data_IF_020839626705
#
_entry.id   IF_020839626705
#
_cell.length_a   1.000
_cell.length_b   1.000
_cell.length_c   1.000
_cell.angle_alpha   90.00
_cell.angle_beta   90.00
_cell.angle_gamma   90.00
#
_symmetry.space_group_name_H-M   'P 1'
#
loop_
_entity.id
_entity.type
_entity.pdbx_description
1 polymer ?
#
# COMPACT_ATOMS: atom_id res chain seq x y z
N UNK A 1 -23.64 17.14 25.20
CA UNK A 1 -24.62 16.82 24.24
C UNK A 1 -23.79 15.40 23.22
N UNK A 2 -24.69 14.54 22.98
CA UNK A 2 -24.43 14.06 22.02
C UNK A 2 -24.24 13.95 20.62
N UNK A 3 -23.53 14.27 19.91
CA UNK A 3 -23.46 14.44 18.56
C UNK A 3 -24.30 13.28 17.80
N UNK A 4 -25.36 13.74 17.29
CA UNK A 4 -25.91 12.83 16.37
C UNK A 4 -25.58 12.35 15.27
N UNK A 5 -25.32 10.95 14.63
CA UNK A 5 -24.43 10.80 13.21
C UNK A 5 -25.52 10.61 12.60
N UNK A 6 -25.38 12.01 11.86
CA UNK A 6 -26.31 11.87 10.60
C UNK A 6 -26.23 11.09 8.92
N UNK A 7 -26.31 9.97 9.42
CA UNK A 7 -26.46 9.14 8.00
C UNK A 7 -27.51 9.79 6.86
N UNK A 8 -26.88 10.33 5.75
CA UNK A 8 -27.32 10.46 4.74
C UNK A 8 -27.20 9.61 3.68
N UNK A 9 -28.16 9.28 2.92
CA UNK A 9 -28.09 8.22 2.15
C UNK A 9 -27.75 8.46 0.87
N UNK A 10 -26.74 8.10 0.30
CA UNK A 10 -26.40 8.67 -1.00
C UNK A 10 -27.07 8.13 -1.96
N UNK A 11 -27.42 8.35 -2.83
CA UNK A 11 -28.02 8.18 -4.07
C UNK A 11 -27.34 7.69 -5.17
N UNK A 12 -26.05 8.72 -5.06
CA UNK A 12 -25.32 7.82 -6.39
C UNK A 12 -25.27 6.66 -6.07
N UNK A 13 -25.18 5.94 -7.78
CA UNK A 13 -24.85 4.56 -7.88
C UNK A 13 -23.02 3.86 -8.02
N UNK A 14 -22.53 5.37 -8.65
CA UNK A 14 -21.05 5.38 -8.75
C UNK A 14 -20.55 6.18 -8.08
N UNK A 15 -19.49 5.92 -6.45
CA UNK A 15 -18.72 6.98 -6.16
C UNK A 15 -17.02 6.55 -6.86
N UNK A 16 -16.31 7.60 -6.82
CA UNK A 16 -15.04 7.79 -6.40
C UNK A 16 -14.00 7.51 -5.54
N UNK A 17 -13.71 6.85 -5.23
CA UNK A 17 -13.26 7.16 -3.71
C UNK A 17 -11.86 7.34 -3.98
N UNK A 18 -11.08 7.45 -5.03
CA UNK A 18 -9.03 8.11 -5.02
C UNK A 18 -9.41 8.25 -6.59
N UNK A 19 -8.56 9.09 -7.08
CA UNK A 19 -7.50 8.88 -8.03
C UNK A 19 -6.07 9.36 -8.02
N UNK A 20 -4.93 8.77 -7.93
CA UNK A 20 -3.46 8.91 -7.76
C UNK A 20 -2.74 8.04 -8.85
N UNK A 21 -1.81 8.76 -9.31
CA UNK A 21 -0.90 8.27 -10.12
C UNK A 21 -0.05 7.56 -9.14
N UNK A 22 -0.19 6.40 -9.84
CA UNK A 22 0.70 4.71 -9.36
C UNK A 22 2.16 5.35 -8.83
N UNK A 23 2.86 5.26 -7.62
CA UNK A 23 4.03 5.44 -7.59
C UNK A 23 4.70 3.95 -8.45
N UNK A 24 5.05 3.41 -9.51
CA UNK A 24 5.55 2.69 -10.13
C UNK A 24 5.32 2.66 -11.50
N UNK A 25 6.45 2.04 -12.79
CA UNK A 25 5.80 2.00 -13.83
C UNK A 25 5.59 0.49 -13.97
N UNK A 26 5.19 -0.05 -15.53
CA UNK A 26 5.28 -1.33 -15.86
C UNK A 26 4.97 -1.04 -17.40
N UNK A 27 5.16 -1.99 -17.94
CA UNK A 27 5.38 -2.45 -19.51
C UNK A 27 4.36 -2.74 -19.89
N UNK A 28 3.57 -2.50 -20.90
CA UNK A 28 2.35 -2.42 -21.33
C UNK A 28 2.21 -2.42 -22.97
N UNK A 29 2.10 -3.41 -24.04
CA UNK A 29 2.61 -3.36 -25.21
C UNK A 29 3.65 -2.79 -25.49
N UNK A 30 4.95 -3.21 -24.82
CA UNK A 30 6.26 -2.60 -25.57
C UNK A 30 6.33 -1.04 -24.68
N UNK A 31 5.33 -0.62 -24.25
CA UNK A 31 5.86 0.59 -24.15
C UNK A 31 5.49 0.58 -22.30
N UNK A 32 6.84 1.94 -22.01
CA UNK A 32 6.69 2.38 -20.11
C UNK A 32 5.45 3.06 -20.14
N UNK A 33 4.29 2.64 -19.14
CA UNK A 33 3.48 3.01 -18.68
C UNK A 33 3.50 3.43 -16.70
N UNK A 34 3.26 4.74 -16.64
CA UNK A 34 2.34 4.94 -15.31
C UNK A 34 1.48 4.66 -15.17
N UNK A 35 0.67 3.81 -14.24
CA UNK A 35 -0.94 4.20 -14.39
C UNK A 35 -1.51 4.64 -13.76
N UNK A 36 -2.55 5.37 -13.99
CA UNK A 36 -3.30 6.27 -13.33
C UNK A 36 -4.21 5.38 -12.23
N UNK A 37 -4.60 5.40 -10.73
CA UNK A 37 -4.91 4.48 -10.37
C UNK A 37 -6.58 5.41 -9.88
N UNK A 38 -7.32 4.20 -10.55
CA UNK A 38 -8.34 5.30 -10.45
C UNK A 38 -10.08 4.17 -9.50
N UNK A 39 -9.93 4.38 -8.59
CA UNK A 39 -10.17 3.47 -6.87
C UNK A 39 -11.99 4.30 -7.31
N UNK A 40 -13.10 3.18 -7.74
CA UNK A 40 -14.32 3.38 -8.31
C UNK A 40 -15.17 2.05 -7.59
N UNK A 41 -16.62 2.71 -7.14
CA UNK A 41 -17.34 1.76 -5.95
C UNK A 41 -18.79 1.91 -7.23
N UNK A 42 -18.63 0.78 -7.16
CA UNK A 42 -20.03 0.89 -8.13
C UNK A 42 -21.55 0.02 -7.08
N UNK A 43 -22.90 0.46 -7.34
CA UNK A 43 -23.87 -0.36 -6.85
C UNK A 43 -25.15 -0.60 -7.33
N UNK A 44 -25.14 -0.33 -8.31
CA UNK A 44 -26.24 -0.60 -9.29
C UNK A 44 -26.52 -0.17 -10.59
N UNK A 45 -26.93 -0.92 -11.73
CA UNK A 45 -26.99 -0.47 -12.82
C UNK A 45 -25.25 -1.48 -13.67
N UNK A 46 -24.97 -0.90 -14.96
CA UNK A 46 -24.27 -1.55 -15.69
C UNK A 46 -23.48 -0.15 -16.69
N UNK A 47 -23.45 1.10 -15.95
CA UNK A 47 -22.96 1.80 -16.41
C UNK A 47 -21.71 1.92 -16.89
N UNK A 48 -20.95 2.94 -17.95
CA UNK A 48 -20.10 3.07 -18.77
C UNK A 48 -19.32 3.99 -18.20
N UNK A 49 -17.90 3.69 -17.38
CA UNK A 49 -16.75 4.35 -16.64
C UNK A 49 -15.54 4.87 -17.97
N UNK A 50 -15.46 5.79 -18.21
CA UNK A 50 -14.44 6.85 -19.32
C UNK A 50 -13.67 7.37 -18.24
N UNK A 51 -11.94 8.03 -18.63
CA UNK A 51 -10.96 8.27 -17.90
C UNK A 51 -10.32 8.86 -19.29
N UNK A 52 -10.37 10.48 -19.17
CA UNK A 52 -9.71 11.59 -19.91
C UNK A 52 -8.78 11.47 -19.48
N UNK A 53 -7.23 12.03 -20.14
CA UNK A 53 -6.16 12.97 -19.73
C UNK A 53 -5.66 13.42 -20.19
N UNK A 54 -5.33 14.76 -19.99
CA UNK A 54 -5.02 15.77 -20.79
C UNK A 54 -5.82 16.62 -22.19
N UNK A 55 -7.09 16.25 -21.29
CA UNK A 55 -8.56 15.91 -22.98
C UNK A 55 -8.71 14.60 -23.75
N UNK A 56 -7.64 14.07 -23.45
CA UNK A 56 -7.85 12.81 -24.65
C UNK A 56 -8.14 11.63 -23.72
N UNK A 57 -9.04 10.82 -24.72
CA UNK A 57 -9.69 9.72 -24.02
C UNK A 57 -8.93 8.45 -23.94
N UNK A 58 -8.13 7.90 -22.33
CA UNK A 58 -7.20 6.93 -22.27
C UNK A 58 -7.60 5.84 -21.88
N UNK A 59 -9.06 5.17 -21.06
CA UNK A 59 -9.56 4.24 -20.69
C UNK A 59 -11.41 4.37 -20.96
N UNK A 60 -11.81 3.06 -21.00
CA UNK A 60 -12.79 2.84 -21.00
C UNK A 60 -13.23 1.12 -20.10
N UNK A 61 -14.48 1.32 -19.45
CA UNK A 61 -14.76 0.06 -18.80
C UNK A 61 -16.14 -0.12 -18.83
N UNK A 62 -17.23 -0.92 -18.65
CA UNK A 62 -18.57 -1.43 -18.62
C UNK A 62 -18.38 -1.61 -16.90
N UNK A 63 -19.23 -1.35 -16.33
CA UNK A 63 -19.30 -1.28 -14.34
C UNK A 63 -20.17 -2.83 -14.32
N UNK A 64 -20.08 -3.28 -13.63
CA UNK A 64 -20.86 -4.17 -12.34
C UNK A 64 -20.78 -3.94 -11.19
N UNK A 65 -21.85 -4.23 -10.53
CA UNK A 65 -21.72 -4.26 -9.44
C UNK A 65 -20.56 -4.73 -7.92
N UNK A 66 -19.22 -3.99 -8.30
CA UNK A 66 -18.47 -4.30 -7.14
C UNK A 66 -17.33 -3.22 -6.74
N UNK A 67 -16.06 -2.96 -6.70
CA UNK A 67 -15.14 -2.14 -6.31
C UNK A 67 -14.23 -2.41 -7.41
N UNK A 68 -13.97 -1.34 -8.14
CA UNK A 68 -12.49 -1.53 -8.91
C UNK A 68 -11.56 -0.32 -8.48
N UNK A 69 -10.22 -0.84 -9.26
CA UNK A 69 -9.03 0.02 -9.02
C UNK A 69 -8.52 -0.67 -10.02
N UNK A 70 -8.78 0.68 -11.27
CA UNK A 70 -8.51 0.47 -13.00
C UNK A 70 -6.90 0.98 -12.67
N UNK A 71 -6.14 0.54 -13.36
CA UNK A 71 -5.07 0.89 -13.86
C UNK A 71 -5.21 1.12 -15.21
N UNK A 72 -5.20 2.96 -15.37
CA UNK A 72 -5.41 3.44 -16.59
C UNK A 72 -4.24 3.71 -16.99
N UNK A 73 -3.72 3.13 -18.54
CA UNK A 73 -2.65 3.58 -18.74
C UNK A 73 -2.02 4.90 -19.06
N UNK A 74 -1.12 5.63 -18.60
CA UNK A 74 -0.43 6.93 -19.17
C UNK A 74 0.80 6.87 -19.65
N UNK A 75 1.49 7.17 -20.63
CA UNK A 75 2.52 7.32 -20.86
C UNK A 75 3.93 7.70 -19.56
N UNK A 76 4.92 6.71 -19.57
CA UNK A 76 5.85 7.11 -18.24
C UNK A 76 6.30 8.56 -18.91
N UNK A 77 6.74 9.37 -17.77
CA UNK A 77 7.04 10.48 -18.17
C UNK A 77 9.11 10.72 -17.87
N UNK A 78 9.76 11.00 -18.50
CA UNK A 78 11.03 11.69 -18.28
C UNK A 78 11.42 12.61 -16.99
N UNK A 79 10.40 13.33 -16.92
CA UNK A 79 10.27 14.53 -15.76
C UNK A 79 9.37 14.60 -15.17
N UNK A 80 9.07 15.20 -14.04
CA UNK A 80 7.97 15.76 -13.26
C UNK A 80 7.06 16.54 -14.51
N UNK A 81 6.14 16.36 -14.16
CA UNK A 81 5.15 17.16 -15.29
C UNK A 81 3.42 17.43 -14.36
N UNK A 82 2.86 18.03 -14.16
CA UNK A 82 1.16 18.24 -14.00
C UNK A 82 0.74 17.20 -15.28
N UNK A 83 -0.35 16.76 -15.42
CA UNK A 83 -1.42 16.82 -15.98
C UNK A 83 -2.96 16.67 -15.45
N UNK A 84 -3.90 16.88 -16.33
CA UNK A 84 -5.55 16.88 -16.00
C UNK A 84 -5.83 15.73 -16.17
N UNK A 85 -6.71 14.77 -14.72
CA UNK A 85 -7.99 14.05 -15.48
C UNK A 85 -8.73 14.30 -15.51
N UNK A 86 -9.81 13.44 -15.86
CA UNK A 86 -11.43 13.67 -15.96
C UNK A 86 -11.69 12.27 -16.08
N UNK A 87 -12.90 11.83 -15.14
CA UNK A 87 -13.34 10.88 -14.78
C UNK A 87 -14.94 10.95 -14.96
N UNK A 88 -15.64 10.22 -15.74
CA UNK A 88 -17.13 10.15 -16.39
C UNK A 88 -17.50 8.92 -16.33
N UNK A 89 -18.92 8.84 -15.69
CA UNK A 89 -19.95 7.51 -15.80
C UNK A 89 -20.79 7.99 -16.81
N UNK A 90 -21.23 7.28 -17.58
CA UNK A 90 -22.40 7.53 -18.72
C UNK A 90 -22.27 9.04 -19.03
N UNK A 91 -21.32 9.51 -19.70
CA UNK A 91 -20.87 10.46 -20.53
C UNK A 91 -20.84 12.18 -19.41
N UNK A 92 -21.32 11.59 -18.27
CA UNK A 92 -21.43 13.02 -17.04
C UNK A 92 -19.89 12.87 -16.27
N UNK A 93 -19.82 13.64 -16.07
CA UNK A 93 -18.09 14.21 -15.22
C UNK A 93 -18.64 13.98 -13.81
N UNK A 94 -17.70 12.68 -13.36
CA UNK A 94 -17.92 12.54 -11.85
C UNK A 94 -16.57 13.17 -11.03
N UNK A 95 -15.26 13.67 -11.80
CA UNK A 95 -14.30 13.93 -11.03
C UNK A 95 -13.13 14.71 -11.92
N UNK A 96 -12.84 15.94 -11.87
CA UNK A 96 -11.59 15.89 -12.34
C UNK A 96 -10.46 16.57 -11.57
N UNK A 97 -9.62 16.58 -11.77
CA UNK A 97 -8.30 17.20 -11.41
C UNK A 97 -7.31 16.97 -11.73
N UNK A 98 -6.18 17.36 -11.02
CA UNK A 98 -4.51 17.74 -11.54
C UNK A 98 -3.85 16.68 -10.77
N UNK A 99 -3.02 16.05 -11.35
CA UNK A 99 -1.96 15.26 -10.96
C UNK A 99 -0.46 15.43 -11.12
N UNK A 100 -0.02 15.31 -9.92
CA UNK A 100 1.83 15.18 -10.78
C UNK A 100 2.18 13.97 -10.63
N UNK A 101 2.61 13.43 -11.70
CA UNK A 101 3.35 12.48 -12.71
C UNK A 101 5.10 12.63 -12.60
N UNK A 102 5.92 11.59 -12.29
CA UNK A 102 7.16 11.45 -12.03
C UNK A 102 8.11 10.66 -12.46
N UNK A 103 9.08 9.82 -13.23
CA UNK A 103 9.35 9.35 -13.23
C UNK A 103 9.18 8.18 -12.04
N UNK A 104 8.87 6.76 -12.37
CA UNK A 104 8.79 5.60 -11.49
C UNK A 104 10.09 4.37 -11.64
N UNK A 105 10.23 3.76 -10.66
CA UNK A 105 10.98 2.58 -10.75
C UNK A 105 9.97 1.10 -11.45
N UNK A 106 10.02 0.55 -12.09
CA UNK A 106 9.46 -0.17 -13.28
C UNK A 106 9.28 -1.39 -11.89
N UNK A 107 7.76 -1.90 -11.78
CA UNK A 107 7.54 -2.40 -11.04
C UNK A 107 7.16 -4.19 -11.64
N UNK A 108 8.13 -5.03 -10.87
CA UNK A 108 8.29 -6.55 -10.55
C UNK A 108 7.54 -7.48 -10.21
N UNK A 109 7.75 -8.63 -10.18
CA UNK A 109 6.75 -9.14 -9.24
C UNK A 109 6.76 -9.52 -7.94
N UNK A 110 7.82 -9.13 -7.84
CA UNK A 110 8.06 -8.92 -6.26
C UNK A 110 7.90 -7.93 -5.42
N UNK A 111 7.28 -6.41 -6.43
CA UNK A 111 6.71 -5.82 -5.72
C UNK A 111 5.29 -5.88 -5.50
N UNK A 112 4.60 -6.58 -6.48
CA UNK A 112 2.99 -7.07 -5.46
C UNK A 112 2.95 -7.75 -3.52
N UNK A 113 4.14 -8.25 -3.43
CA UNK A 113 4.52 -9.06 -2.16
C UNK A 113 4.82 -8.01 -1.60
N UNK A 114 3.43 -7.97 -0.41
CA UNK A 114 3.98 -7.43 1.01
C UNK A 114 4.20 -8.31 1.68
N UNK A 115 5.42 -8.55 2.69
CA UNK A 115 5.83 -9.11 3.76
C UNK A 115 5.57 -8.61 4.69
N UNK A 116 4.55 -7.47 5.43
CA UNK A 116 3.71 -7.60 6.29
C UNK A 116 2.57 -8.15 6.47
N UNK A 117 1.81 -8.05 5.65
CA UNK A 117 0.37 -8.45 5.57
C UNK A 117 0.47 -9.89 6.87
N UNK A 118 -0.15 -9.56 7.76
CA UNK A 118 -0.68 -10.57 8.73
C UNK A 118 0.05 -10.28 10.01
N UNK A 119 0.98 -9.23 9.85
CA UNK A 119 2.07 -8.83 10.88
C UNK A 119 1.40 -8.27 12.28
N UNK A 120 0.18 -7.61 12.07
CA UNK A 120 -0.43 -6.80 13.03
C UNK A 120 -1.63 -7.33 14.15
N UNK A 121 -1.67 -6.71 14.91
CA UNK A 121 -3.18 -6.81 15.35
C UNK A 121 -3.26 -7.64 16.44
N UNK A 122 -2.77 -8.94 16.73
CA UNK A 122 -3.18 -9.96 17.25
C UNK A 122 -2.01 -10.85 18.07
N UNK A 123 -2.40 -11.73 18.92
CA UNK A 123 -1.30 -12.55 19.52
C UNK A 123 -1.01 -13.84 18.54
N UNK A 124 -1.60 -13.69 17.77
CA UNK A 124 -1.70 -14.85 16.58
C UNK A 124 -1.04 -14.14 14.72
N UNK A 125 0.23 -13.30 15.12
CA UNK A 125 0.44 -12.51 13.82
C UNK A 125 1.54 -13.28 13.27
N UNK A 126 1.70 -13.30 12.08
CA UNK A 126 2.78 -13.57 11.53
C UNK A 126 3.92 -12.66 11.37
N UNK A 127 5.33 -13.49 12.08
CA UNK A 127 6.20 -12.54 11.53
C UNK A 127 7.00 -12.30 10.66
N UNK A 128 7.47 -11.22 9.86
CA UNK A 128 7.58 -11.06 8.68
C UNK A 128 9.40 -11.87 8.42
N UNK A 129 9.38 -12.39 7.08
CA UNK A 129 10.88 -13.04 6.97
C UNK A 129 10.58 -13.85 5.87
N UNK A 130 11.70 -14.18 5.23
CA UNK A 130 12.08 -15.08 3.72
C UNK A 130 12.08 -16.12 4.24
N UNK A 131 11.28 -17.62 5.03
CA UNK A 131 11.85 -18.65 5.81
C UNK A 131 11.68 -19.79 4.64
N UNK A 132 10.74 -19.36 3.19
CA UNK A 132 10.96 -20.31 1.97
C UNK A 132 12.50 -20.42 1.20
N UNK A 133 12.33 -21.16 0.23
CA UNK A 133 11.62 -22.70 0.28
C UNK A 133 12.14 -23.81 1.42
N UNK A 134 13.48 -23.76 1.57
CA UNK A 134 14.21 -24.76 2.91
C UNK A 134 14.98 -23.75 3.75
N UNK A 135 14.23 -22.81 4.53
CA UNK A 135 14.64 -22.40 5.67
C UNK A 135 14.99 -22.98 7.19
N UNK A 136 16.44 -23.36 7.34
CA UNK A 136 16.52 -24.09 8.98
C UNK A 136 15.91 -22.95 9.96
N UNK A 137 15.90 -21.70 9.51
CA UNK A 137 15.30 -20.49 10.71
C UNK A 137 14.93 -19.59 10.40
N UNK A 138 13.42 -19.29 10.95
CA UNK A 138 12.74 -18.32 11.04
C UNK A 138 13.01 -16.67 11.15
N UNK A 139 14.17 -16.42 10.56
CA UNK A 139 14.62 -14.90 11.06
C UNK A 139 13.88 -13.93 11.19
N UNK A 140 13.47 -13.07 11.62
CA UNK A 140 12.81 -11.78 12.01
C UNK A 140 12.97 -10.78 12.76
N UNK A 141 12.44 -9.68 12.65
CA UNK A 141 12.92 -8.80 13.70
C UNK A 141 12.24 -8.87 15.01
N UNK A 142 12.36 -8.38 16.03
CA UNK A 142 12.01 -8.41 17.30
C UNK A 142 11.78 -6.53 17.53
N UNK A 143 10.61 -6.29 18.13
CA UNK A 143 10.41 -4.85 18.46
C UNK A 143 10.73 -5.38 20.07
N UNK A 144 10.65 -3.97 20.64
CA UNK A 144 10.51 -4.44 22.35
C UNK A 144 9.09 -4.80 22.57
N UNK A 145 8.71 -5.74 23.14
CA UNK A 145 7.34 -6.34 23.51
C UNK A 145 7.77 -7.36 24.59
N UNK A 146 6.03 -7.37 25.11
CA UNK A 146 5.64 -8.22 26.27
C UNK A 146 4.75 -9.07 25.86
N UNK A 147 4.91 -9.95 25.84
CA UNK A 147 3.60 -11.41 25.65
C UNK A 147 4.27 -11.99 24.80
N UNK A 148 2.61 -12.25 24.14
CA UNK A 148 2.28 -13.31 23.04
C UNK A 148 2.53 -12.96 21.55
N UNK A 149 3.57 -12.33 21.15
CA UNK A 149 3.52 -11.53 19.91
C UNK A 149 4.99 -12.18 19.44
N UNK A 150 4.72 -12.33 18.05
CA UNK A 150 5.76 -13.03 17.20
C UNK A 150 7.13 -12.55 17.03
N UNK A 151 7.18 -11.29 17.86
CA UNK A 151 8.38 -10.40 17.68
C UNK A 151 8.11 -9.13 17.19
N UNK A 152 7.52 -8.88 15.98
CA UNK A 152 7.67 -8.14 15.34
C UNK A 152 6.13 -7.28 15.27
N UNK A 153 5.89 -5.91 15.33
CA UNK A 153 4.84 -5.18 15.63
C UNK A 153 5.02 -3.83 14.71
N UNK A 154 4.05 -3.92 14.13
CA UNK A 154 4.41 -2.94 12.81
C UNK A 154 4.03 -1.09 13.33
N UNK A 155 3.63 -0.77 14.26
CA UNK A 155 3.12 -0.08 15.25
C UNK A 155 3.77 0.61 15.98
N UNK A 156 5.07 -0.12 15.99
CA UNK A 156 6.29 -0.16 16.99
C UNK A 156 7.08 0.72 15.91
N UNK A 157 8.36 1.99 17.00
CA UNK A 157 8.79 2.66 16.28
C UNK A 157 10.45 2.05 16.15
N UNK A 158 10.83 1.13 16.75
CA UNK A 158 12.18 0.58 17.55
C UNK A 158 12.10 -0.83 16.74
N UNK A 159 13.64 -1.49 16.73
CA UNK A 159 14.06 -2.67 16.80
C UNK A 159 14.96 -3.13 17.71
N UNK A 160 14.33 -4.32 18.68
CA UNK A 160 15.19 -4.78 19.51
C UNK A 160 16.04 -5.75 19.33
N UNK A 161 16.24 -6.63 18.16
CA UNK A 161 17.27 -7.31 17.30
C UNK A 161 16.18 -8.08 16.39
N UNK A 162 17.26 -9.18 15.85
CA UNK A 162 16.62 -10.32 15.03
C UNK A 162 16.75 -11.04 15.25
N UNK A 163 15.89 -12.34 15.80
CA UNK A 163 15.64 -13.52 16.47
C UNK A 163 15.82 -14.36 15.63
N UNK A 164 15.94 -16.05 15.80
CA UNK A 164 16.12 -16.57 14.61
C UNK A 164 14.66 -17.80 14.82
N UNK A 165 14.19 -17.94 15.69
CA UNK A 165 12.91 -18.46 15.95
C UNK A 165 11.87 -18.01 16.09
N UNK A 166 10.20 -18.04 15.04
CA UNK A 166 9.30 -17.40 15.05
C UNK A 166 8.26 -18.02 14.91
N UNK A 167 8.02 -18.55 15.86
CA UNK A 167 6.46 -19.44 15.92
C UNK A 167 4.98 -18.33 16.57
N UNK A 168 5.05 -19.11 18.16
CA UNK A 168 3.56 -18.50 18.91
C UNK A 168 4.69 -17.28 19.86
N UNK A 169 6.24 -17.68 20.05
CA UNK A 169 7.04 -16.89 20.66
C UNK A 169 8.16 -16.67 19.73
N UNK A 170 9.26 -15.67 20.30
CA UNK A 170 10.63 -15.35 19.72
C UNK A 170 11.87 -15.74 20.50
N UNK A 171 12.21 -16.13 19.87
CA UNK A 171 13.62 -17.26 20.48
C UNK A 171 14.96 -17.00 19.51
N UNK A 172 16.16 -18.20 20.64
CA UNK A 172 17.39 -18.03 19.90
C UNK A 172 18.23 -17.20 19.97
N UNK A 173 19.06 -17.00 19.39
CA UNK A 173 19.99 -15.90 19.85
C UNK A 173 19.60 -14.45 19.13
N UNK A 174 19.50 -13.35 19.55
CA UNK A 174 18.93 -12.27 19.20
C UNK A 174 20.51 -11.16 18.19
N UNK A 175 20.65 -10.92 17.69
CA UNK A 175 21.56 -10.10 17.30
C UNK A 175 20.67 -8.67 16.89
N UNK A 176 21.44 -7.61 16.56
CA UNK A 176 21.54 -6.23 15.85
C UNK A 176 22.78 -6.19 15.33
N UNK A 177 22.82 -6.30 13.57
CA UNK A 177 23.83 -5.84 13.20
C UNK A 177 23.31 -4.04 13.28
N UNK A 178 24.65 -3.71 13.61
CA UNK A 178 24.77 -2.06 13.36
C UNK A 178 25.64 -1.47 13.08
N UNK A 179 25.63 0.03 12.15
CA UNK A 179 26.46 0.96 11.66
C UNK A 179 26.50 2.32 11.76
N UNK A 180 27.86 2.88 12.46
CA UNK A 180 28.31 4.02 13.01
C UNK A 180 28.00 3.52 14.54
N UNK A 181 27.59 4.40 15.74
CA UNK A 181 27.73 4.66 16.97
C UNK A 181 26.95 3.28 17.62
N UNK A 182 27.34 2.62 18.22
CA UNK A 182 26.94 1.54 19.06
C UNK A 182 25.91 2.00 20.42
N UNK A 183 25.20 1.86 20.57
CA UNK A 183 24.24 1.58 21.87
C UNK A 183 23.83 0.82 22.38
N UNK A 184 23.89 0.86 23.99
CA UNK A 184 23.78 -0.34 24.70
C UNK A 184 22.64 -0.67 25.13
N UNK A 185 22.13 0.38 24.97
CA UNK A 185 20.20 -0.26 24.33
C UNK A 185 19.62 -0.62 23.81
N UNK A 186 18.77 -1.68 23.71
CA UNK A 186 17.72 -1.84 22.18
C UNK A 186 16.93 -0.26 22.59
N UNK A 187 16.06 -0.26 21.11
CA UNK A 187 14.88 0.93 21.17
C UNK A 187 13.82 0.33 22.42
N UNK A 188 13.22 1.39 22.48
CA UNK A 188 12.01 1.62 23.29
C UNK A 188 11.30 1.89 22.55
N UNK A 189 9.80 1.43 22.11
CA UNK A 189 9.14 2.11 21.74
C UNK A 189 8.52 3.68 22.56
N UNK A 190 8.63 3.75 24.07
CA UNK A 190 8.46 5.10 24.54
C UNK A 190 9.35 6.23 24.76
N UNK A 191 10.74 5.67 23.88
CA UNK A 191 11.84 6.12 23.96
C UNK A 191 13.01 6.05 22.42
N UNK A 192 12.10 6.36 21.24
CA UNK A 192 12.76 5.83 19.99
C UNK A 192 14.20 6.78 19.23
N UNK A 193 14.35 8.12 20.58
CA UNK A 193 15.48 8.57 20.26
C UNK A 193 16.62 7.69 21.05
N UNK A 194 16.35 7.00 21.55
CA UNK A 194 17.54 6.39 22.75
C UNK A 194 17.98 4.91 22.21
N UNK A 195 17.51 4.36 21.27
CA UNK A 195 17.95 3.20 20.81
C UNK A 195 17.88 2.76 19.17
N UNK A 196 17.88 1.73 18.44
CA UNK A 196 17.70 1.53 16.88
C UNK A 196 15.91 1.41 16.76
#
# INVERSE_FOLDING_TARGET
GADELVLEKNNEYAFLRNVAPAEYEMEMDGAKIQPLLVDVEHLSGNPKLSVKLDGIDVFSAQLDTARYVFEVPMPAVKKSRKSEYQVFVDGQLLEKGIIIRSPQKIQTFADYVDTKIGTAHSRWMIAPGPWMPFSMVKLSPDNQNMGWQAGYQPTFETLGCFSHIHEWTMGGLGLMPTNGKLFTQVGDQFRPDEGY
#
